data_IF_939241286838
#
_entry.id   IF_939241286838
#
_cell.length_a   1.000
_cell.length_b   1.000
_cell.length_c   1.000
_cell.angle_alpha   90.00
_cell.angle_beta   90.00
_cell.angle_gamma   90.00
#
_symmetry.space_group_name_H-M   'P 1'
#
loop_
_entity.id
_entity.type
_entity.pdbx_description
1 polymer ?
#
# COMPACT_ATOMS: atom_id res chain seq x y z
N UNK A 1 -25.05 -11.75 8.24
CA UNK A 1 -24.36 -12.10 6.76
C UNK A 1 -23.49 -12.75 6.83
N UNK A 2 -22.66 -13.93 6.76
CA UNK A 2 -21.71 -14.04 6.44
C UNK A 2 -20.97 -13.15 5.11
N UNK A 3 -19.80 -12.61 5.77
CA UNK A 3 -18.62 -12.20 4.53
C UNK A 3 -18.63 -12.32 3.52
N UNK A 4 -18.93 -12.61 2.14
CA UNK A 4 -19.20 -13.16 1.35
C UNK A 4 -17.48 -12.66 0.45
N UNK A 5 -16.34 -14.04 0.38
CA UNK A 5 -14.74 -13.40 0.10
C UNK A 5 -15.24 -12.99 -1.69
N UNK A 6 -14.17 -11.92 -1.74
CA UNK A 6 -13.74 -11.44 -2.92
C UNK A 6 -12.62 -12.46 -3.68
N UNK A 7 -12.78 -12.55 -5.10
CA UNK A 7 -11.87 -12.87 -5.89
C UNK A 7 -10.85 -12.04 -6.45
N UNK A 8 -10.91 -10.93 -6.07
CA UNK A 8 -10.21 -10.07 -6.34
C UNK A 8 -8.94 -9.65 -5.26
N UNK A 9 -7.70 -9.69 -5.50
CA UNK A 9 -6.52 -9.49 -4.22
C UNK A 9 -5.66 -11.00 -4.53
N UNK A 10 -6.42 -12.18 -5.22
CA UNK A 10 -6.16 -13.59 -4.77
C UNK A 10 -4.85 -13.92 -5.79
N UNK A 11 -4.06 -14.32 -5.37
CA UNK A 11 -2.69 -14.75 -6.46
C UNK A 11 -2.81 -15.64 -7.40
N UNK A 12 -2.42 -16.19 -8.67
CA UNK A 12 -2.10 -17.16 -8.92
C UNK A 12 -2.22 -18.72 -8.44
N UNK A 13 -1.70 -18.92 -7.29
CA UNK A 13 -1.45 -20.27 -6.45
C UNK A 13 -3.04 -20.24 -6.04
N UNK A 14 -3.67 -19.38 -5.13
CA UNK A 14 -4.91 -19.19 -4.56
C UNK A 14 -6.01 -19.33 -5.69
N UNK A 15 -5.28 -18.79 -7.40
CA UNK A 15 -6.45 -19.61 -8.39
C UNK A 15 -6.36 -20.55 -8.73
N UNK A 16 -5.45 -21.01 -8.74
CA UNK A 16 -5.18 -22.19 -8.91
C UNK A 16 -5.87 -23.19 -8.45
N UNK A 17 -5.87 -23.15 -6.55
CA UNK A 17 -6.51 -24.20 -5.77
C UNK A 17 -8.18 -23.57 -6.06
N UNK A 18 -8.53 -22.62 -6.22
CA UNK A 18 -9.67 -22.50 -6.65
C UNK A 18 -10.66 -23.28 -7.96
N UNK A 19 -9.70 -23.18 -9.16
CA UNK A 19 -10.42 -23.98 -10.04
C UNK A 19 -10.21 -25.59 -9.87
N UNK A 20 -9.32 -26.29 -9.00
CA UNK A 20 -9.46 -27.17 -8.71
C UNK A 20 -10.42 -27.69 -7.65
N UNK A 21 -10.90 -26.86 -6.87
CA UNK A 21 -12.34 -27.13 -6.03
C UNK A 21 -13.67 -26.65 -7.28
N UNK A 22 -12.99 -26.15 -8.21
CA UNK A 22 -14.73 -25.53 -8.62
C UNK A 22 -14.36 -26.41 -10.23
N UNK A 23 -13.63 -27.55 -10.25
CA UNK A 23 -13.73 -28.77 -11.12
C UNK A 23 -13.36 -27.74 -12.73
N UNK A 24 -12.28 -26.63 -12.69
CA UNK A 24 -11.87 -26.15 -13.43
C UNK A 24 -10.68 -26.44 -13.79
N UNK A 25 -10.26 -26.37 -15.27
CA UNK A 25 -8.78 -26.83 -15.28
C UNK A 25 -7.51 -25.65 -15.00
N UNK A 26 -6.35 -26.34 -14.46
CA UNK A 26 -5.42 -25.22 -14.20
C UNK A 26 -5.17 -24.05 -14.69
N UNK A 27 -5.25 -24.21 -16.02
CA UNK A 27 -4.69 -23.41 -17.08
C UNK A 27 -6.37 -21.59 -16.53
N UNK A 28 -7.36 -22.38 -16.24
CA UNK A 28 -8.44 -21.26 -15.76
C UNK A 28 -7.99 -20.50 -14.82
N UNK A 29 -7.50 -20.45 -14.37
CA UNK A 29 -6.20 -19.50 -13.12
C UNK A 29 -5.86 -18.32 -13.54
N UNK A 30 -5.19 -18.68 -15.38
CA UNK A 30 -4.91 -17.48 -15.69
C UNK A 30 -6.04 -16.81 -16.52
N UNK A 31 -6.64 -17.12 -17.02
CA UNK A 31 -8.08 -16.54 -17.44
C UNK A 31 -8.65 -15.58 -16.30
N UNK A 32 -9.19 -16.14 -15.09
CA UNK A 32 -9.45 -15.38 -14.14
C UNK A 32 -8.57 -14.04 -13.86
N UNK A 33 -7.24 -14.43 -13.46
CA UNK A 33 -6.21 -13.59 -13.47
C UNK A 33 -6.36 -12.57 -14.17
N UNK A 34 -6.52 -12.69 -15.51
CA UNK A 34 -6.74 -11.63 -16.28
C UNK A 34 -7.80 -11.02 -16.43
N UNK A 35 -8.97 -11.59 -16.24
CA UNK A 35 -10.26 -11.24 -16.16
C UNK A 35 -10.15 -9.63 -14.96
N UNK A 36 -9.39 -10.16 -13.52
CA UNK A 36 -9.33 -9.60 -12.55
C UNK A 36 -8.35 -8.09 -12.76
N UNK A 37 -7.02 -8.74 -13.23
CA UNK A 37 -6.17 -7.58 -13.21
C UNK A 37 -6.15 -6.53 -14.55
N UNK A 38 -5.81 -7.43 -15.70
CA UNK A 38 -5.60 -7.31 -16.85
C UNK A 38 -7.37 -6.39 -17.44
N UNK A 39 -8.67 -6.98 -17.64
CA UNK A 39 -9.52 -6.10 -17.55
C UNK A 39 -10.40 -5.78 -16.71
N UNK A 40 -9.97 -5.41 -15.37
CA UNK A 40 -10.43 -4.77 -14.29
C UNK A 40 -11.68 -5.34 -13.99
N UNK A 41 -11.80 -6.69 -14.40
CA UNK A 41 -13.80 -7.17 -14.06
C UNK A 41 -13.52 -7.89 -12.71
N UNK A 42 -14.56 -8.16 -11.99
CA UNK A 42 -14.57 -9.16 -10.77
C UNK A 42 -15.92 -9.72 -11.01
N UNK A 43 -16.60 -9.38 -11.72
CA UNK A 43 -18.21 -10.17 -11.97
C UNK A 43 -17.56 -11.51 -12.71
N UNK A 44 -17.57 -13.01 -12.35
CA UNK A 44 -17.63 -14.13 -12.96
C UNK A 44 -18.37 -14.45 -13.75
N UNK A 45 -19.63 -13.62 -14.12
CA UNK A 45 -20.74 -14.34 -14.79
C UNK A 45 -20.10 -13.52 -16.57
N UNK A 46 -19.18 -11.99 -16.47
CA UNK A 46 -18.82 -11.43 -17.20
C UNK A 46 -17.37 -12.88 -18.18
N UNK A 47 -16.92 -13.52 -17.69
CA UNK A 47 -15.72 -14.35 -17.54
C UNK A 47 -16.28 -15.33 -19.06
N UNK A 48 -16.53 -14.46 -20.30
CA UNK A 48 -17.02 -15.33 -21.07
C UNK A 48 -15.94 -16.67 -21.94
N UNK A 49 -14.49 -16.69 -21.26
CA UNK A 49 -13.72 -17.51 -21.43
C UNK A 49 -13.58 -18.79 -20.79
N UNK A 50 -14.71 -18.80 -19.66
CA UNK A 50 -15.07 -20.08 -18.48
C UNK A 50 -16.42 -20.44 -18.92
N UNK A 51 -16.32 -22.01 -18.51
CA UNK A 51 -18.08 -22.54 -19.04
C UNK A 51 -18.91 -21.99 -17.96
N UNK A 52 -20.30 -21.87 -18.08
CA UNK A 52 -21.20 -21.29 -17.65
C UNK A 52 -21.45 -21.73 -16.32
N UNK A 53 -21.45 -22.92 -16.17
CA UNK A 53 -21.42 -24.02 -14.79
C UNK A 53 -20.21 -23.18 -13.77
N UNK A 54 -19.49 -22.81 -14.23
CA UNK A 54 -18.13 -22.45 -13.37
C UNK A 54 -18.60 -20.52 -13.13
N UNK A 55 -18.82 -20.11 -14.07
CA UNK A 55 -19.07 -18.44 -13.72
C UNK A 55 -20.23 -18.43 -12.52
N UNK A 56 -21.37 -19.52 -13.03
CA UNK A 56 -22.67 -19.27 -11.55
C UNK A 56 -22.19 -19.66 -10.43
N UNK A 57 -21.16 -20.73 -10.18
CA UNK A 57 -20.70 -20.88 -8.75
C UNK A 57 -20.22 -20.05 -8.30
N UNK A 58 -18.82 -19.43 -8.79
CA UNK A 58 -18.14 -18.32 -8.62
C UNK A 58 -18.90 -16.99 -8.49
N UNK A 59 -19.92 -16.81 -9.21
CA UNK A 59 -20.84 -15.81 -8.85
C UNK A 59 -21.70 -15.95 -7.21
N UNK A 60 -22.07 -17.47 -6.95
CA UNK A 60 -22.43 -17.82 -5.59
C UNK A 60 -21.77 -17.22 -4.65
N UNK A 61 -20.29 -18.11 -5.08
CA UNK A 61 -19.20 -18.17 -3.94
C UNK A 61 -18.66 -16.56 -3.58
N UNK A 62 -18.80 -15.33 -4.74
CA UNK A 62 -18.33 -14.45 -4.36
C UNK A 62 -18.60 -13.12 -4.90
N UNK A 63 -18.43 -12.49 -3.76
CA UNK A 63 -18.65 -10.90 -3.87
C UNK A 63 -17.37 -9.99 -4.72
N UNK A 64 -18.24 -8.95 -5.30
CA UNK A 64 -17.28 -7.44 -5.66
C UNK A 64 -16.83 -6.84 -4.34
N UNK A 65 -15.79 -6.70 -4.75
CA UNK A 65 -14.58 -5.61 -3.86
C UNK A 65 -14.62 -4.40 -4.10
N UNK A 66 -14.50 -4.39 -5.34
CA UNK A 66 -14.56 -3.05 -6.61
C UNK A 66 -16.09 -2.22 -6.39
N UNK A 67 -15.72 -0.74 -5.67
CA UNK A 67 -16.75 0.55 -5.73
C UNK A 67 -15.88 1.47 -6.02
N UNK A 68 -16.65 2.37 -6.45
CA UNK A 68 -16.20 3.53 -6.80
C UNK A 68 -16.26 4.63 -5.43
N UNK A 69 -15.38 5.50 -5.28
CA UNK A 69 -15.82 6.89 -4.24
C UNK A 69 -16.61 7.08 -3.93
N UNK A 70 -17.01 7.26 -2.46
CA UNK A 70 -18.61 7.88 -1.78
C UNK A 70 -18.66 9.30 -2.47
N UNK A 71 -17.47 9.68 -2.11
CA UNK A 71 -17.42 11.41 -2.45
C UNK A 71 -15.70 11.88 -3.05
N UNK A 72 -15.80 12.82 -3.09
CA UNK A 72 -14.50 13.47 -4.04
C UNK A 72 -14.52 14.95 -3.19
N UNK A 73 -13.44 15.76 -3.11
CA UNK A 73 -13.00 16.94 -3.06
C UNK A 73 -11.86 17.18 -3.83
N UNK A 74 -11.78 18.56 -4.44
CA UNK A 74 -11.24 18.83 -5.29
C UNK A 74 -10.47 20.54 -4.96
N UNK A 75 -9.33 20.34 -4.90
CA UNK A 75 -8.42 21.37 -4.43
C UNK A 75 -8.07 22.17 -5.83
N UNK A 76 -7.71 23.89 -5.52
CA UNK A 76 -7.42 24.37 -6.33
C UNK A 76 -6.43 24.29 -7.56
N UNK A 77 -5.52 23.32 -6.89
CA UNK A 77 -4.08 23.07 -7.38
C UNK A 77 -4.21 21.32 -8.27
N UNK A 78 -5.90 21.01 -8.42
CA UNK A 78 -6.07 19.79 -9.14
C UNK A 78 -5.86 18.45 -7.93
N UNK A 79 -5.78 18.90 -7.01
CA UNK A 79 -5.36 17.35 -6.21
C UNK A 79 -6.63 17.27 -5.69
N UNK A 80 -7.18 15.57 -5.86
CA UNK A 80 -8.25 15.15 -5.66
C UNK A 80 -8.52 14.22 -4.36
N UNK A 81 -9.35 14.61 -2.93
CA UNK A 81 -9.24 13.71 -1.76
C UNK A 81 -10.60 13.10 -2.19
N UNK A 82 -10.32 11.30 -2.33
CA UNK A 82 -11.44 10.39 -2.45
C UNK A 82 -11.75 9.86 -1.29
N UNK A 83 -12.93 9.55 -1.26
CA UNK A 83 -13.32 8.92 0.15
C UNK A 83 -14.14 7.29 -0.20
N UNK A 84 -13.26 6.34 0.31
CA UNK A 84 -13.66 5.39 -0.05
C UNK A 84 -14.14 4.64 1.27
N UNK A 85 -15.58 3.62 1.08
CA UNK A 85 -16.09 2.77 1.98
C UNK A 85 -15.43 1.63 2.15
N UNK A 86 -14.70 1.02 2.93
CA UNK A 86 -14.51 -0.36 3.13
C UNK A 86 -15.45 -1.58 3.45
N UNK A 87 -14.96 -2.67 2.92
CA UNK A 87 -16.11 -3.53 3.32
C UNK A 87 -16.60 -3.85 4.59
N UNK A 88 -15.77 -3.50 5.83
CA UNK A 88 -16.31 -3.21 7.12
C UNK A 88 -17.23 -2.26 7.40
N UNK A 89 -17.32 -1.19 6.47
CA UNK A 89 -18.13 0.14 6.64
C UNK A 89 -17.42 1.08 7.48
N UNK A 90 -16.27 1.22 7.67
CA UNK A 90 -15.18 2.29 7.99
C UNK A 90 -14.96 3.15 6.48
N UNK A 91 -14.60 4.19 6.28
CA UNK A 91 -13.84 5.02 5.59
C UNK A 91 -12.62 5.40 5.55
N UNK A 92 -12.05 4.75 4.55
CA UNK A 92 -10.39 5.71 3.90
C UNK A 92 -10.07 6.70 3.06
N UNK A 93 -8.99 7.32 3.11
CA UNK A 93 -8.92 8.22 1.92
C UNK A 93 -7.60 8.18 0.78
N UNK A 94 -8.11 8.17 -0.04
CA UNK A 94 -6.77 8.21 -0.92
C UNK A 94 -6.73 9.55 -1.56
N UNK A 95 -5.44 10.31 -1.82
CA UNK A 95 -5.22 11.69 -2.77
C UNK A 95 -4.25 11.12 -4.07
N UNK A 96 -5.30 11.88 -4.87
CA UNK A 96 -4.66 11.84 -6.09
C UNK A 96 -4.12 13.23 -6.47
N UNK A 97 -2.74 13.07 -7.16
CA UNK A 97 -1.69 14.81 -6.85
C UNK A 97 -1.78 14.41 -8.32
N UNK A 98 -2.08 15.91 -9.00
CA UNK A 98 -1.99 15.86 -10.35
C UNK A 98 -0.35 16.78 -10.22
N UNK A 99 0.91 16.22 -11.21
CA UNK A 99 1.81 17.39 -11.23
C UNK A 99 2.74 17.20 -12.93
N UNK A 100 1.86 18.38 -13.38
CA UNK A 100 2.53 18.27 -15.23
C UNK A 100 2.33 16.75 -15.71
N UNK A 101 3.11 15.96 -16.48
CA UNK A 101 3.18 15.01 -16.55
C UNK A 101 3.15 13.84 -15.98
N UNK A 102 3.06 13.92 -14.35
CA UNK A 102 3.24 13.04 -13.57
C UNK A 102 1.61 13.05 -13.11
N UNK A 103 1.19 11.80 -12.41
CA UNK A 103 -0.23 11.25 -11.75
C UNK A 103 0.40 10.94 -10.52
N UNK A 104 0.32 11.07 -9.27
CA UNK A 104 0.73 10.21 -8.14
C UNK A 104 -0.65 10.17 -7.12
N UNK A 105 -1.12 9.06 -7.19
CA UNK A 105 -1.70 8.29 -5.86
C UNK A 105 -1.55 7.24 -4.85
N UNK A 106 -1.57 8.75 -3.47
CA UNK A 106 -1.14 8.01 -2.60
C UNK A 106 -2.62 7.23 -2.00
N UNK A 107 -2.39 5.88 -1.59
CA UNK A 107 -3.13 4.79 -1.02
C UNK A 107 -3.06 4.96 0.64
N UNK A 108 -4.40 4.54 1.25
CA UNK A 108 -4.32 3.91 2.52
C UNK A 108 -4.25 2.19 2.79
N UNK A 109 -3.41 1.65 3.65
CA UNK A 109 -2.82 0.16 4.16
C UNK A 109 -4.11 0.01 5.22
N UNK A 110 -4.43 0.65 5.71
CA UNK A 110 -5.48 0.69 7.37
C UNK A 110 -6.75 1.55 6.95
N UNK A 111 -7.92 1.04 8.11
CA UNK A 111 -8.35 2.42 8.35
C UNK A 111 -8.21 2.41 9.70
N UNK A 112 -7.72 3.90 9.64
CA UNK A 112 -6.79 4.12 10.22
C UNK A 112 -5.34 3.93 11.22
N UNK A 113 -4.71 4.15 12.08
CA UNK A 113 -3.80 3.66 12.37
C UNK A 113 -3.35 3.23 14.16
N UNK A 114 -2.16 2.29 14.49
CA UNK A 114 -1.84 2.28 15.69
C UNK A 114 -0.94 2.74 16.15
N UNK A 115 0.29 3.53 15.60
CA UNK A 115 1.32 4.11 15.73
C UNK A 115 1.39 5.10 16.32
N UNK A 116 -0.01 6.12 16.45
CA UNK A 116 0.28 6.98 17.39
C UNK A 116 0.65 8.55 17.15
N UNK A 117 1.50 8.39 16.06
CA UNK A 117 2.33 9.63 16.07
C UNK A 117 1.35 10.89 15.74
N UNK A 118 1.94 12.00 16.87
CA UNK A 118 0.84 12.92 17.62
C UNK A 118 0.60 14.23 16.52
N UNK A 119 1.46 13.92 15.39
CA UNK A 119 0.95 15.10 13.88
C UNK A 119 0.34 14.23 13.04
N UNK A 120 -0.15 12.57 13.23
CA UNK A 120 -0.75 12.43 11.96
C UNK A 120 -2.59 12.39 12.80
N UNK A 121 -3.67 13.33 11.81
CA UNK A 121 -4.60 12.94 11.77
C UNK A 121 -5.36 11.85 12.38
N UNK A 122 -4.50 10.91 11.22
CA UNK A 122 -4.59 9.24 11.10
C UNK A 122 -4.53 8.11 12.54
N UNK A 123 -3.29 9.02 13.35
CA UNK A 123 -2.88 8.30 14.60
C UNK A 123 -3.40 8.75 15.63
N UNK A 124 -4.05 9.69 15.71
CA UNK A 124 -5.05 10.03 16.78
C UNK A 124 -6.45 8.96 16.83
N UNK A 125 -7.12 8.49 15.71
CA UNK A 125 -8.14 7.67 15.22
C UNK A 125 -8.16 6.25 15.74
N UNK A 126 -6.99 5.92 16.62
CA UNK A 126 -6.65 4.59 16.44
C UNK A 126 -6.82 3.52 15.15
N UNK A 127 -6.34 2.23 15.55
CA UNK A 127 -6.92 1.50 14.67
C UNK A 127 -8.14 0.99 14.36
N UNK A 128 -8.91 0.98 13.06
CA UNK A 128 -10.19 0.14 13.39
C UNK A 128 -9.71 -1.19 12.49
N UNK A 129 -8.79 -1.47 11.48
CA UNK A 129 -8.97 -2.53 10.62
C UNK A 129 -7.73 -2.67 9.97
N UNK A 130 -7.32 -3.58 9.62
CA UNK A 130 -6.18 -3.18 8.47
C UNK A 130 -6.89 -3.79 7.01
N UNK A 131 -6.64 -3.32 6.22
CA UNK A 131 -7.17 -3.31 4.11
C UNK A 131 -6.81 -4.54 3.73
N UNK A 132 -7.96 -5.67 3.41
CA UNK A 132 -7.50 -6.69 2.41
C UNK A 132 -6.92 -6.17 1.35
N UNK A 133 -6.15 -7.07 0.73
CA UNK A 133 -5.30 -6.71 -0.78
C UNK A 133 -5.99 -6.43 -1.77
N UNK A 134 -7.68 -6.47 -1.75
CA UNK A 134 -8.69 -5.90 -2.63
C UNK A 134 -9.15 -4.59 -2.40
N UNK A 135 -9.44 -4.10 -0.94
CA UNK A 135 -9.68 -2.66 -0.98
C UNK A 135 -8.59 -1.94 -0.94
N UNK A 136 -7.15 -2.48 -0.89
CA UNK A 136 -6.10 -1.11 -1.38
C UNK A 136 -6.04 -1.78 -2.84
N UNK A 137 -6.45 -2.33 -3.74
CA UNK A 137 -6.28 -2.31 -5.15
C UNK A 137 -7.83 -1.71 -5.47
N UNK A 138 -8.85 -1.22 -4.46
CA UNK A 138 -10.10 -0.58 -5.04
C UNK A 138 -9.54 0.93 -5.45
N UNK A 139 -8.55 1.44 -3.99
CA UNK A 139 -8.51 2.81 -4.37
C UNK A 139 -7.76 3.16 -6.18
N UNK A 140 -6.94 1.77 -6.61
CA UNK A 140 -6.25 2.27 -7.67
C UNK A 140 -7.11 2.01 -8.91
N UNK A 141 -8.32 0.85 -8.90
CA UNK A 141 -8.90 0.21 -9.94
C UNK A 141 -10.02 1.45 -10.23
N UNK A 142 -11.13 1.65 -8.80
CA UNK A 142 -11.85 2.38 -8.96
C UNK A 142 -11.60 3.99 -9.09
N UNK A 143 -10.63 4.30 -9.42
CA UNK A 143 -9.82 5.95 -9.41
C UNK A 143 -10.55 6.26 -10.90
N UNK A 144 -11.03 7.28 -10.61
CA UNK A 144 -11.62 7.50 -12.11
C UNK A 144 -10.27 8.22 -13.14
N UNK A 145 -9.18 8.93 -12.75
CA UNK A 145 -8.17 8.98 -12.96
C UNK A 145 -7.15 7.82 -12.56
N UNK A 146 -7.62 6.48 -13.02
CA UNK A 146 -6.32 4.99 -12.85
C UNK A 146 -5.42 5.65 -14.30
N UNK A 147 -6.10 5.43 -15.24
CA UNK A 147 -5.48 5.16 -16.34
C UNK A 147 -4.05 6.68 -16.90
N UNK A 148 -4.24 7.69 -16.14
CA UNK A 148 -3.17 8.42 -15.84
C UNK A 148 -2.05 8.38 -14.85
N UNK A 149 -2.36 7.64 -14.10
CA UNK A 149 -1.31 7.57 -12.86
C UNK A 149 -0.13 6.72 -13.21
N UNK A 150 1.17 7.77 -12.58
CA UNK A 150 2.03 7.37 -12.94
C UNK A 150 2.93 6.85 -11.58
N UNK A 151 2.46 7.22 -10.43
CA UNK A 151 2.96 6.60 -9.29
C UNK A 151 1.86 6.46 -8.46
N UNK A 152 2.62 4.88 -7.38
CA UNK A 152 1.54 5.08 -6.04
C UNK A 152 3.06 4.90 -4.88
N UNK A 153 1.99 5.68 -3.97
CA UNK A 153 2.49 6.22 -2.88
C UNK A 153 1.54 5.33 -1.59
N UNK A 154 2.06 4.41 -0.77
CA UNK A 154 1.73 4.28 0.48
C UNK A 154 1.85 5.13 1.36
N UNK A 155 1.61 6.39 1.60
CA UNK A 155 1.33 7.21 2.22
C UNK A 155 -0.53 8.06 2.90
N UNK A 156 -0.90 6.78 2.52
CA UNK A 156 -2.31 7.35 3.43
C UNK A 156 -2.58 7.25 4.54
N UNK A 157 -4.00 6.39 4.99
CA UNK A 157 -3.83 5.98 6.06
C UNK A 157 -3.66 4.67 6.59
N UNK A 158 -2.97 4.28 7.79
CA UNK A 158 -2.55 3.24 8.03
C UNK A 158 -0.86 3.09 7.98
N UNK A 159 0.09 2.10 8.91
CA UNK A 159 1.52 1.74 8.29
C UNK A 159 1.14 0.84 7.79
N UNK A 160 1.82 0.68 6.51
CA UNK A 160 1.45 -0.43 5.44
C UNK A 160 2.84 -1.97 6.11
N UNK A 161 3.53 -1.39 7.18
CA UNK A 161 4.26 -2.67 7.12
C UNK A 161 3.38 -3.48 8.47
N UNK A 162 2.59 -3.00 9.56
CA UNK A 162 1.64 -3.17 10.09
C UNK A 162 0.43 -4.14 9.79
N UNK A 163 0.36 -4.09 8.05
CA UNK A 163 -0.25 -4.93 7.39
C UNK A 163 0.28 -5.58 6.03
N UNK A 164 1.74 -6.16 6.49
CA UNK A 164 2.45 -6.49 5.89
C UNK A 164 1.82 -7.74 4.55
N UNK A 165 1.10 -8.51 5.03
CA UNK A 165 0.55 -9.51 4.24
C UNK A 165 -0.02 -8.99 3.03
N UNK A 166 -1.23 -8.24 3.20
CA UNK A 166 -2.23 -7.61 2.13
C UNK A 166 -1.37 -6.44 1.59
N UNK A 167 -0.70 -5.74 2.29
CA UNK A 167 0.49 -5.15 1.15
C UNK A 167 1.30 -5.73 0.20
N UNK A 168 2.12 -6.80 0.42
CA UNK A 168 3.39 -7.55 -0.30
C UNK A 168 2.44 -8.17 -1.27
N UNK A 169 1.14 -8.45 -0.73
CA UNK A 169 0.03 -9.23 -2.05
C UNK A 169 -0.57 -8.24 -3.14
N UNK A 170 -0.86 -6.81 -2.60
CA UNK A 170 -1.23 -5.48 -3.48
C UNK A 170 -0.16 -5.05 -4.42
N UNK A 171 1.32 -5.41 -4.04
CA UNK A 171 2.44 -5.02 -4.95
C UNK A 171 2.96 -6.29 -5.62
N UNK A 172 2.58 -7.24 -5.40
CA UNK A 172 3.06 -8.65 -6.08
C UNK A 172 2.04 -8.49 -7.12
N UNK A 173 0.36 -8.44 -7.06
CA UNK A 173 -0.52 -7.99 -8.27
C UNK A 173 -0.02 -6.69 -9.01
N UNK A 174 0.23 -5.64 -8.47
CA UNK A 174 0.37 -4.40 -9.25
C UNK A 174 1.77 -4.25 -10.14
N UNK A 175 2.78 -5.38 -9.64
CA UNK A 175 4.20 -5.65 -10.25
C UNK A 175 4.58 -6.65 -11.09
N UNK A 176 3.55 -7.43 -10.80
CA UNK A 176 3.85 -9.40 -11.53
C UNK A 176 3.11 -8.99 -13.31
N UNK A 177 3.97 -9.90 -13.76
CA UNK A 177 3.32 -9.46 -15.21
C UNK A 177 1.45 -9.96 -15.40
N UNK A 178 1.79 -11.27 -14.68
CA UNK A 178 0.18 -11.67 -14.36
C UNK A 178 -1.02 -11.22 -14.18
N UNK A 179 -0.37 -9.97 -13.89
CA UNK A 179 -1.62 -8.23 -12.80
C UNK A 179 -1.01 -7.22 -13.65
N UNK A 180 -0.59 -6.41 -13.26
CA UNK A 180 -1.20 -4.79 -14.00
C UNK A 180 0.10 -4.67 -14.34
N UNK A 181 1.67 -5.46 -14.39
CA UNK A 181 2.74 -5.42 -15.25
C UNK A 181 3.74 -3.76 -15.06
N UNK A 182 3.25 -3.42 -13.41
CA UNK A 182 4.03 -1.69 -13.34
C UNK A 182 5.17 -2.42 -12.54
N UNK A 183 6.18 -0.98 -13.50
CA UNK A 183 7.55 -0.94 -12.89
C UNK A 183 7.65 -0.96 -11.44
N UNK A 184 8.34 -1.49 -10.62
CA UNK A 184 8.55 -1.35 -8.80
C UNK A 184 8.55 -0.01 -8.75
N UNK A 185 9.71 0.67 -9.84
CA UNK A 185 9.77 2.05 -9.32
C UNK A 185 9.04 2.97 -9.62
N UNK A 186 7.68 2.86 -9.67
CA UNK A 186 6.85 3.90 -9.82
C UNK A 186 6.14 3.49 -8.03
N UNK A 187 6.37 2.80 -7.68
CA UNK A 187 5.71 2.59 -6.41
C UNK A 187 6.75 3.01 -4.90
N UNK A 188 5.83 3.46 -4.51
CA UNK A 188 6.28 3.84 -2.88
C UNK A 188 6.27 3.58 -1.36
N UNK A 189 6.76 2.49 -0.64
CA UNK A 189 6.02 2.02 0.41
C UNK A 189 6.61 2.96 1.29
N UNK A 190 5.82 3.85 2.13
CA UNK A 190 6.62 4.25 3.81
C UNK A 190 6.06 3.45 4.55
N UNK A 191 7.19 3.79 5.77
CA UNK A 191 7.14 3.02 7.37
C UNK A 191 7.34 4.34 7.96
N UNK A 192 6.87 3.75 9.36
CA UNK A 192 7.15 4.42 10.83
C UNK A 192 8.55 3.19 10.86
N UNK A 193 9.09 2.25 10.93
CA UNK A 193 9.87 1.51 10.82
C UNK A 193 9.61 0.64 11.52
N UNK A 194 8.47 0.06 11.07
CA UNK A 194 8.19 -2.20 12.13
C UNK A 194 9.10 -2.95 11.44
N UNK A 195 10.31 -3.44 12.30
CA UNK A 195 11.37 -3.84 11.99
C UNK A 195 11.32 -5.19 11.79
N UNK A 196 10.60 -6.28 12.15
CA UNK A 196 10.06 -7.44 11.73
C UNK A 196 9.67 -7.72 10.30
N UNK A 197 8.94 -6.20 9.59
CA UNK A 197 8.50 -6.42 8.98
C UNK A 197 9.44 -6.16 7.57
N UNK A 198 10.23 -4.75 8.22
CA UNK A 198 11.22 -4.28 7.11
C UNK A 198 12.05 -5.02 6.50
N UNK A 199 12.67 -5.95 6.98
CA UNK A 199 13.78 -7.16 6.51
C UNK A 199 12.44 -7.95 5.76
N UNK A 200 11.35 -8.67 6.15
CA UNK A 200 10.57 -9.01 5.05
C UNK A 200 10.11 -8.25 3.59
N UNK A 201 9.89 -7.39 4.03
CA UNK A 201 9.37 -5.99 3.02
C UNK A 201 10.63 -6.42 1.94
N UNK A 202 12.13 -5.68 2.79
CA UNK A 202 13.45 -5.50 1.84
C UNK A 202 13.44 -6.80 1.00
N UNK A 203 12.99 -7.70 1.19
CA UNK A 203 13.18 -9.54 0.34
C UNK A 203 12.46 -9.81 -0.29
N UNK A 204 11.05 -9.54 -0.16
CA UNK A 204 9.53 -9.85 -0.90
C UNK A 204 9.26 -9.06 -2.03
N UNK A 205 9.73 -7.54 -2.15
CA UNK A 205 9.74 -7.23 -3.12
C UNK A 205 10.63 -5.74 -3.38
N UNK A 206 10.78 -5.20 -4.75
CA UNK A 206 11.92 -4.35 -4.98
C UNK A 206 11.36 -3.24 -5.27
N UNK A 207 9.92 -2.51 -4.67
CA UNK A 207 9.69 -1.31 -4.55
C UNK A 207 10.11 -0.45 -3.64
N UNK A 208 10.30 1.01 -4.09
CA UNK A 208 10.78 1.82 -3.38
C UNK A 208 10.27 2.02 -1.75
N UNK A 209 11.58 2.47 -1.25
CA UNK A 209 10.93 2.86 0.33
C UNK A 209 10.90 4.13 0.67
N UNK A 210 10.34 4.61 1.83
CA UNK A 210 10.18 6.01 2.43
C UNK A 210 10.14 5.43 3.80
N UNK A 211 11.21 5.72 4.50
CA UNK A 211 11.05 5.86 6.18
C UNK A 211 10.51 6.91 7.05
N UNK A 212 9.85 7.15 7.59
CA UNK A 212 9.42 7.63 8.04
C UNK A 212 10.15 8.56 9.16
N UNK A 213 11.07 9.49 9.34
CA UNK A 213 12.09 9.55 10.56
C UNK A 213 12.00 11.24 11.35
N UNK A 214 11.44 11.80 10.59
CA UNK A 214 11.47 13.15 11.02
C UNK A 214 12.00 13.54 12.58
N UNK A 215 12.67 12.96 13.25
CA UNK A 215 13.81 13.24 14.26
C UNK A 215 15.00 12.06 14.58
N UNK A 216 15.96 12.47 14.28
CA UNK A 216 17.43 11.64 14.31
C UNK A 216 17.03 11.57 16.09
N UNK A 217 17.16 12.23 16.86
CA UNK A 217 17.19 11.67 17.88
C UNK A 217 16.22 10.61 18.96
N UNK A 218 17.01 10.01 19.73
CA UNK A 218 15.70 8.95 20.47
C UNK A 218 14.75 9.48 20.95
N UNK A 219 14.88 9.89 22.27
CA UNK A 219 14.06 10.90 23.19
C UNK A 219 12.77 11.42 21.91
N UNK A 220 13.61 12.34 21.80
CA UNK A 220 12.72 13.46 20.95
C UNK A 220 11.48 13.03 19.65
N UNK A 221 12.26 11.71 19.14
CA UNK A 221 11.26 11.24 17.83
C UNK A 221 10.65 10.37 18.90
N UNK A 222 10.88 10.04 20.00
CA UNK A 222 9.91 9.35 20.84
C UNK A 222 8.54 10.13 20.98
N UNK A 223 9.16 11.55 21.32
CA UNK A 223 7.69 12.23 21.65
C UNK A 223 6.85 12.55 20.76
N UNK A 224 6.83 12.44 19.65
CA UNK A 224 6.06 12.71 18.27
C UNK A 224 5.89 11.33 17.67
N UNK A 225 6.29 10.17 17.99
CA UNK A 225 6.56 8.88 17.58
C UNK A 225 6.69 7.88 18.27
N UNK A 226 5.42 7.74 19.00
CA UNK A 226 5.54 6.41 20.13
C UNK A 226 6.14 5.41 19.97
N UNK A 227 6.06 4.86 18.63
CA UNK A 227 6.65 3.87 17.72
C UNK A 227 8.16 3.71 18.16
N UNK A 228 8.86 4.82 18.45
CA UNK A 228 10.50 4.52 18.49
C UNK A 228 10.90 3.73 19.97
N UNK A 229 10.03 3.28 21.10
CA UNK A 229 9.71 2.88 22.38
C UNK A 229 10.24 1.46 21.17
N UNK A 230 9.21 0.70 20.35
CA UNK A 230 9.10 -0.43 19.98
C UNK A 230 10.18 -0.94 19.12
N UNK A 231 10.85 0.15 18.03
CA UNK A 231 11.43 0.20 17.07
C UNK A 231 12.31 1.15 17.19
N UNK A 232 13.39 1.29 17.12
CA UNK A 232 14.68 2.21 17.22
C UNK A 232 14.76 2.99 15.82
N UNK A 233 14.59 4.27 15.52
CA UNK A 233 15.15 5.09 14.21
C UNK A 233 16.39 3.86 14.36
N UNK A 234 17.12 4.17 14.94
CA UNK A 234 19.00 3.90 15.12
C UNK A 234 18.74 2.37 14.37
N UNK A 235 18.07 1.62 14.70
CA UNK A 235 18.07 -0.24 14.26
C UNK A 235 17.61 -0.12 12.68
N UNK A 236 16.46 0.65 12.99
CA UNK A 236 15.53 0.91 10.89
C UNK A 236 17.14 1.03 10.20
N UNK A 237 17.80 2.30 11.00
CA UNK A 237 18.99 3.10 9.90
C UNK A 237 20.13 1.83 9.68
N UNK A 238 20.40 1.01 10.85
CA UNK A 238 21.52 -0.12 10.27
C UNK A 238 20.91 -1.50 9.48
N UNK A 239 19.48 -1.98 10.10
CA UNK A 239 18.96 -2.63 8.64
C UNK A 239 19.57 -2.07 7.19
N UNK A 240 18.72 -0.80 7.17
CA UNK A 240 19.07 -0.22 6.01
C UNK A 240 20.30 -0.07 5.46
N UNK A 241 21.28 -0.18 6.14
CA UNK A 241 22.67 0.52 5.61
C UNK A 241 23.46 -0.60 5.50
N UNK A 242 23.03 -2.33 6.08
CA UNK A 242 22.82 -3.63 5.70
C UNK A 242 23.02 -3.99 4.13
N UNK A 243 21.85 -2.71 3.87
CA UNK A 243 20.97 -3.85 2.55
C UNK A 243 21.55 -2.90 1.59
N UNK A 244 21.82 -3.78 -0.48
CA UNK A 244 21.84 -3.18 -1.38
C UNK A 244 21.43 -2.51 -2.14
N UNK A 245 21.51 -1.15 -1.77
CA UNK A 245 20.69 -0.32 -2.36
C UNK A 245 21.17 0.34 -3.95
N UNK A 246 21.92 -0.51 -4.90
CA UNK A 246 23.09 -0.37 -5.74
C UNK A 246 21.93 -0.03 -6.92
N UNK A 247 21.06 -1.26 -6.82
CA UNK A 247 19.88 -1.17 -7.83
C UNK A 247 18.95 0.20 -8.08
N UNK A 248 17.93 -0.65 -9.16
CA UNK A 248 17.37 0.50 -9.36
C UNK A 248 16.55 1.05 -8.09
N UNK A 249 16.24 0.49 -7.07
CA UNK A 249 15.41 0.54 -5.31
C UNK A 249 15.87 2.07 -4.70
N UNK A 250 15.21 2.69 -4.45
CA UNK A 250 15.58 4.00 -3.68
C UNK A 250 15.29 3.70 -2.34
N UNK A 251 15.84 4.25 -1.34
CA UNK A 251 15.36 4.46 -0.12
C UNK A 251 15.34 6.07 0.16
N UNK A 252 14.25 6.76 0.79
CA UNK A 252 14.10 8.19 1.25
C UNK A 252 13.78 7.95 2.49
N UNK A 253 13.96 9.12 3.49
CA UNK A 253 13.82 9.62 4.34
C UNK A 253 12.99 10.67 4.46
N UNK A 254 11.86 10.48 5.12
CA UNK A 254 10.95 11.62 5.25
C UNK A 254 10.76 12.50 6.69
N UNK A 255 11.16 13.54 6.50
CA UNK A 255 11.48 14.73 7.53
C UNK A 255 10.23 15.63 7.79
N UNK A 256 9.58 16.29 8.34
CA UNK A 256 8.32 17.21 8.44
C UNK A 256 9.23 17.84 9.53
N UNK A 257 9.42 19.45 9.21
CA UNK A 257 9.79 20.05 10.04
C UNK A 257 9.04 21.03 10.89
N UNK A 258 9.41 20.97 11.72
CA UNK A 258 8.30 21.15 13.00
C UNK A 258 9.26 22.62 13.71
N UNK A 259 8.80 23.99 13.37
CA UNK A 259 9.33 24.85 14.11
C UNK A 259 9.53 24.76 15.58
N UNK A 260 10.80 25.00 16.02
CA UNK A 260 11.86 24.76 17.18
C UNK A 260 11.82 23.09 18.18
N UNK A 261 11.37 22.39 16.59
CA UNK A 261 11.51 21.07 17.58
C UNK A 261 12.61 19.92 16.98
N UNK A 262 12.67 20.26 15.19
CA UNK A 262 13.50 19.49 14.90
C UNK A 262 13.98 19.83 14.08
N UNK A 263 14.29 20.96 13.41
CA UNK A 263 14.71 22.52 12.70
C UNK A 263 16.10 22.70 12.77
N UNK A 264 16.75 22.32 14.15
CA UNK A 264 17.58 23.09 14.59
C UNK A 264 19.20 22.60 13.73
N UNK A 265 20.49 23.85 13.64
CA UNK A 265 21.26 22.79 13.39
C UNK A 265 22.28 21.36 14.33
N UNK A 266 21.66 21.32 15.37
CA UNK A 266 21.97 20.54 15.63
C UNK A 266 21.53 18.65 14.87
N UNK A 267 20.23 18.74 14.89
CA UNK A 267 19.61 17.84 14.13
C UNK A 267 20.18 17.60 12.68
N UNK A 268 20.38 18.84 12.19
CA UNK A 268 21.03 18.15 10.70
C UNK A 268 22.32 17.25 10.61
N UNK A 269 23.19 17.46 11.95
CA UNK A 269 24.24 17.33 12.16
C UNK A 269 24.01 15.35 12.67
N UNK A 270 23.09 15.22 13.18
CA UNK A 270 22.42 14.22 14.10
C UNK A 270 22.09 13.39 12.70
N UNK A 271 20.83 13.67 11.98
CA UNK A 271 20.59 13.36 11.22
C UNK A 271 21.75 12.66 10.23
N UNK A 272 22.89 13.41 9.52
CA UNK A 272 23.98 13.06 8.81
C UNK A 272 24.42 12.13 9.21
N UNK A 273 24.89 11.82 10.54
CA UNK A 273 25.63 10.59 11.20
C UNK A 273 24.36 9.44 11.31
N UNK A 274 23.74 9.75 11.77
CA UNK A 274 22.65 8.61 11.69
C UNK A 274 22.30 7.79 10.21
N UNK A 275 22.36 8.47 9.03
CA UNK A 275 21.91 8.37 8.12
C UNK A 275 23.67 7.87 7.01
N UNK A 276 24.53 8.16 7.71
CA UNK A 276 26.19 8.14 7.40
C UNK A 276 25.96 6.60 6.61
N UNK A 277 26.60 6.26 5.39
CA UNK A 277 26.69 4.79 4.97
C UNK A 277 25.39 4.19 4.39
N UNK A 278 24.26 5.34 3.95
CA UNK A 278 22.69 4.98 3.55
C UNK A 278 23.28 5.76 2.44
N UNK A 279 22.85 4.77 1.31
CA UNK A 279 22.96 5.85 -0.28
C UNK A 279 21.03 5.91 -0.09
N UNK A 280 20.62 7.46 0.07
CA UNK A 280 19.37 7.51 0.56
C UNK A 280 18.88 8.65 -0.24
N UNK A 281 17.46 9.30 -0.57
CA UNK A 281 17.27 10.40 -1.15
C UNK A 281 16.81 11.15 0.08
#
# INVERSE_FOLDING_TARGET
MEEKETLYGKNPAELTALCAESGLPRFAARQIARWLYVRHTEDPLRMTDLPTAARERLAEQFAPALHAPERVSVSADGTKKYLYRTLRGHFIESAYIPDGDRATLCVSSQAGCRMGCRFCATGRQGLQHSLTAAEILNQIVSLPERDRLTNLVFMGMGEPLDNTDNVLRALEILTSEWGFGWSPTRITVSTAGVVPQLERFLRETKVHLAVSLHNPFHEERMEIMPVERAWPIAEVASILRRHDFTHQRRVSFEYIVMEGRNDSPRHIRELTRLLNGIKCR
#
